data_IF_662062894604
#
_entry.id   IF_662062894604
#
_cell.length_a   1.000
_cell.length_b   1.000
_cell.length_c   1.000
_cell.angle_alpha   90.00
_cell.angle_beta   90.00
_cell.angle_gamma   90.00
#
_symmetry.space_group_name_H-M   'P 1'
#
loop_
_entity.id
_entity.type
_entity.pdbx_description
1 polymer ?
#
# COMPACT_ATOMS: atom_id res chain seq x y z
N UNK A 1 -25.20 4.45 -3.36
CA UNK A 1 -23.99 5.29 -1.92
C UNK A 1 -22.39 4.40 -2.05
N UNK A 2 -21.42 4.53 -2.30
CA UNK A 2 -20.30 3.81 -1.68
C UNK A 2 -20.22 3.72 -0.38
N UNK A 3 -19.34 2.63 0.31
CA UNK A 3 -19.25 2.01 1.72
C UNK A 3 -17.84 2.54 1.73
N UNK A 4 -18.09 3.43 2.84
CA UNK A 4 -17.04 4.33 3.90
C UNK A 4 -16.29 3.26 4.30
N UNK A 5 -15.01 2.97 4.29
CA UNK A 5 -14.56 2.08 4.98
C UNK A 5 -13.63 2.82 6.09
N UNK A 6 -13.96 1.97 7.29
CA UNK A 6 -13.32 2.44 8.40
C UNK A 6 -12.72 1.31 9.18
N UNK A 7 -12.07 0.36 8.51
CA UNK A 7 -10.95 -0.87 8.66
C UNK A 7 -10.36 -0.27 7.54
N UNK A 8 -9.23 -1.18 8.29
CA UNK A 8 -8.22 -1.81 6.65
C UNK A 8 -7.58 -3.25 7.11
N UNK A 9 -6.79 -3.74 6.52
CA UNK A 9 -5.84 -4.62 6.49
C UNK A 9 -4.60 -4.58 5.39
N UNK A 10 -3.62 -4.75 6.02
CA UNK A 10 -2.27 -4.96 5.60
C UNK A 10 -1.29 -6.42 5.59
N UNK A 11 -0.91 -7.22 5.06
CA UNK A 11 -0.83 -8.36 4.46
C UNK A 11 0.98 -8.42 3.61
N UNK A 12 2.06 -8.40 4.71
CA UNK A 12 3.47 -8.57 3.61
C UNK A 12 3.64 -9.96 3.57
N UNK A 13 3.98 -10.88 2.58
CA UNK A 13 4.48 -11.96 2.28
C UNK A 13 5.64 -12.40 1.61
N UNK A 14 6.42 -13.39 1.89
CA UNK A 14 7.89 -13.19 1.21
C UNK A 14 7.95 -14.84 0.94
N UNK A 15 8.25 -15.25 -0.37
CA UNK A 15 8.52 -16.56 -0.63
C UNK A 15 9.72 -16.62 -0.36
N UNK A 16 10.34 -18.12 -0.33
CA UNK A 16 11.72 -18.29 -0.45
C UNK A 16 12.35 -18.08 -1.78
N UNK A 17 11.46 -18.28 -2.89
CA UNK A 17 11.80 -18.04 -4.43
C UNK A 17 10.59 -17.42 -4.95
N UNK A 18 11.28 -16.73 -6.12
CA UNK A 18 9.44 -16.04 -6.75
C UNK A 18 8.81 -16.81 -7.31
N UNK A 19 7.11 -17.02 -7.07
CA UNK A 19 6.42 -18.12 -7.51
C UNK A 19 6.07 -17.52 -8.72
N UNK A 20 5.36 -18.72 -9.25
CA UNK A 20 4.93 -18.51 -10.51
C UNK A 20 3.73 -18.53 -10.10
N UNK A 21 3.57 -17.27 -11.29
CA UNK A 21 1.61 -16.74 -10.64
C UNK A 21 0.99 -17.77 -10.68
N UNK A 22 0.68 -18.83 -11.73
CA UNK A 22 -0.04 -19.82 -11.89
C UNK A 22 -0.38 -20.81 -10.97
N UNK A 23 0.83 -20.53 -10.07
CA UNK A 23 0.46 -21.32 -8.59
C UNK A 23 0.04 -20.15 -7.33
N UNK A 24 -0.89 -19.43 -7.82
CA UNK A 24 -1.20 -18.44 -6.61
C UNK A 24 -2.53 -18.45 -7.29
N UNK A 25 -3.67 -18.88 -6.17
CA UNK A 25 -5.15 -18.25 -6.23
C UNK A 25 -5.34 -16.94 -5.94
N UNK A 26 -5.50 -16.26 -7.01
CA UNK A 26 -5.49 -14.74 -6.78
C UNK A 26 -6.59 -14.35 -7.14
N UNK A 27 -7.68 -14.56 -7.00
CA UNK A 27 -9.17 -14.95 -7.24
C UNK A 27 -9.94 -14.73 -5.63
N UNK A 28 -9.04 -15.14 -4.86
CA UNK A 28 -9.83 -15.01 -3.34
C UNK A 28 -9.63 -13.66 -2.80
N UNK A 29 -10.89 -13.58 -2.20
CA UNK A 29 -10.88 -11.93 -1.97
C UNK A 29 -11.05 -12.80 0.24
N UNK A 30 -10.97 -11.66 0.59
CA UNK A 30 -11.18 -11.98 2.25
C UNK A 30 -12.91 -11.06 2.24
N UNK A 31 -13.48 -12.06 2.88
CA UNK A 31 -14.91 -11.95 2.88
C UNK A 31 -15.11 -10.56 3.54
N UNK A 32 -16.16 -9.69 3.23
CA UNK A 32 -16.64 -8.15 3.84
C UNK A 32 -15.35 -7.19 3.34
N UNK A 33 -14.48 -7.68 2.56
CA UNK A 33 -13.76 -6.47 1.87
C UNK A 33 -14.61 -5.69 1.04
N UNK A 34 -14.84 -4.16 1.09
CA UNK A 34 -14.95 -3.92 0.29
C UNK A 34 -14.80 -3.31 -1.12
N UNK A 35 -12.73 -3.55 -0.60
CA UNK A 35 -11.94 -3.64 -1.72
C UNK A 35 -10.98 -4.26 -1.19
N UNK A 36 -10.36 -4.89 -2.25
CA UNK A 36 -8.95 -5.95 -1.92
C UNK A 36 -8.22 -5.85 -3.17
N UNK A 37 -6.88 -5.25 -2.69
CA UNK A 37 -5.68 -4.73 -3.70
C UNK A 37 -4.16 -6.30 -2.73
N UNK A 38 -3.86 -7.13 -3.82
CA UNK A 38 -2.47 -7.46 -3.87
C UNK A 38 -2.21 -7.95 -5.12
N UNK A 39 -0.83 -7.87 -5.26
CA UNK A 39 -0.15 -7.63 -6.21
C UNK A 39 1.27 -7.94 -5.42
N UNK A 40 2.61 -7.76 -6.35
CA UNK A 40 3.51 -8.24 -6.26
C UNK A 40 4.40 -6.89 -5.61
N UNK A 41 6.05 -7.03 -5.03
CA UNK A 41 6.50 -5.85 -4.76
C UNK A 41 7.86 -5.80 -6.03
N UNK A 42 7.82 -4.60 -6.92
CA UNK A 42 9.12 -4.96 -8.08
C UNK A 42 9.21 -3.87 -8.80
N UNK A 43 10.48 -3.33 -8.72
CA UNK A 43 11.08 -2.69 -10.05
C UNK A 43 10.32 -2.88 -10.83
N UNK A 44 10.16 -1.50 -11.47
CA UNK A 44 9.70 -1.46 -13.01
C UNK A 44 10.98 -1.38 -14.18
N UNK A 45 10.71 -2.16 -14.84
CA UNK A 45 11.49 -3.06 -15.80
C UNK A 45 11.11 -1.71 -17.08
N UNK A 46 12.08 -2.00 -18.24
CA UNK A 46 12.53 -0.41 -18.84
C UNK A 46 11.22 -0.10 -20.00
N UNK A 47 10.40 -1.28 -20.39
CA UNK A 47 8.92 -1.58 -20.77
C UNK A 47 7.97 -0.99 -20.07
N UNK A 48 8.18 -0.47 -18.45
CA UNK A 48 6.93 -0.57 -18.07
C UNK A 48 6.45 -1.62 -17.49
N UNK A 49 6.37 -2.52 -17.81
CA UNK A 49 6.23 -3.83 -16.69
C UNK A 49 7.03 -4.02 -15.00
N UNK A 50 6.45 -5.15 -14.45
CA UNK A 50 7.50 -5.09 -13.33
C UNK A 50 8.15 -6.45 -13.26
N UNK A 51 9.06 -6.63 -12.84
CA UNK A 51 9.98 -7.48 -12.72
C UNK A 51 9.38 -8.49 -11.49
N UNK A 52 9.80 -9.54 -11.82
CA UNK A 52 9.25 -10.96 -11.05
C UNK A 52 9.26 -10.34 -9.68
N UNK A 53 8.85 -10.48 -8.54
CA UNK A 53 9.32 -10.50 -6.88
C UNK A 53 8.84 -11.80 -6.34
N UNK A 54 9.69 -12.03 -5.09
CA UNK A 54 9.13 -13.08 -4.24
C UNK A 54 8.22 -12.62 -3.00
N UNK A 55 8.34 -11.17 -3.00
CA UNK A 55 7.53 -10.35 -2.03
C UNK A 55 6.18 -9.77 -2.65
N UNK A 56 5.41 -10.07 -1.97
CA UNK A 56 3.86 -9.82 -2.05
C UNK A 56 3.24 -8.62 -1.29
N UNK A 57 2.36 -7.77 -1.28
CA UNK A 57 1.69 -7.22 -0.68
C UNK A 57 0.28 -6.99 -0.85
N UNK A 58 -0.86 -7.03 0.25
CA UNK A 58 -1.77 -6.84 0.03
C UNK A 58 -2.57 -5.73 1.34
N UNK A 59 -3.60 -4.62 0.38
CA UNK A 59 -4.54 -4.47 1.44
C UNK A 59 -5.90 -4.67 1.33
N UNK A 60 -6.39 -4.71 2.30
CA UNK A 60 -8.15 -4.65 1.67
C UNK A 60 -9.28 -3.89 3.00
N UNK A 61 -9.99 -3.22 2.39
CA UNK A 61 -10.59 -2.06 2.99
C UNK A 61 -12.31 -2.73 3.58
N UNK A 62 -12.23 -2.49 4.42
CA UNK A 62 -13.37 -2.73 5.07
C UNK A 62 -14.54 -1.49 6.31
N UNK A 63 -15.36 -1.85 5.81
CA UNK A 63 -17.06 -0.87 6.61
C UNK A 63 -16.79 -1.02 7.94
N UNK A 64 -16.71 -2.49 8.14
CA UNK A 64 -17.20 -3.13 9.48
C UNK A 64 -15.96 -3.17 10.41
N UNK A 65 -15.46 -3.69 11.05
CA UNK A 65 -14.58 -4.03 12.27
C UNK A 65 -14.74 -5.69 12.22
N UNK A 66 -15.89 -6.11 12.72
CA UNK A 66 -16.01 -7.68 12.57
C UNK A 66 -15.46 -8.56 11.62
N UNK A 67 -15.35 -7.50 10.52
CA UNK A 67 -14.84 -8.48 8.73
C UNK A 67 -13.43 -7.70 8.95
N UNK A 68 -13.28 -6.61 8.98
CA UNK A 68 -11.41 -6.44 9.23
C UNK A 68 -11.03 -7.74 10.27
N UNK A 69 -10.81 -7.93 11.72
CA UNK A 69 -10.76 -8.30 12.44
C UNK A 69 -10.64 -9.64 12.09
N UNK A 70 -11.84 -10.24 11.77
CA UNK A 70 -12.08 -11.90 11.00
C UNK A 70 -11.09 -11.94 9.89
N UNK A 71 -10.64 -11.19 9.13
CA UNK A 71 -9.41 -11.08 8.24
C UNK A 71 -8.26 -11.37 8.61
N UNK A 72 -7.89 -10.22 9.56
CA UNK A 72 -6.72 -10.36 10.07
C UNK A 72 -6.54 -11.48 11.25
N UNK A 73 -7.42 -12.01 11.45
CA UNK A 73 -6.94 -13.59 12.27
C UNK A 73 -6.83 -14.55 11.49
N UNK A 74 -7.49 -14.94 10.59
CA UNK A 74 -7.74 -15.91 9.50
C UNK A 74 -7.24 -16.04 8.15
N UNK A 75 -5.64 -14.74 8.21
CA UNK A 75 -5.24 -14.64 6.76
C UNK A 75 -5.42 -15.71 5.79
N UNK A 76 -4.94 -16.34 5.72
CA UNK A 76 -5.16 -18.13 5.22
C UNK A 76 -6.14 -18.04 4.53
N UNK A 77 -7.43 -17.94 5.01
CA UNK A 77 -8.93 -18.30 4.22
C UNK A 77 -8.89 -17.32 3.07
N UNK A 78 -7.53 -16.26 2.31
CA UNK A 78 -7.79 -15.68 1.35
C UNK A 78 -6.53 -15.07 0.44
N UNK A 79 -5.39 -15.41 1.46
CA UNK A 79 -4.01 -16.00 1.03
C UNK A 79 -3.69 -16.99 1.68
N UNK A 80 -4.08 -18.42 0.73
CA UNK A 80 -3.82 -20.04 0.68
C UNK A 80 -2.71 -20.41 0.35
N UNK A 81 -1.58 -19.64 -0.28
CA UNK A 81 -0.13 -19.44 -0.15
C UNK A 81 0.81 -18.92 1.11
N UNK A 82 0.21 -18.59 2.10
CA UNK A 82 0.62 -18.59 3.75
C UNK A 82 1.86 -19.65 3.88
N UNK A 83 1.12 -20.76 3.73
CA UNK A 83 1.88 -22.06 3.96
C UNK A 83 3.49 -22.16 3.25
N UNK A 84 3.67 -21.57 1.61
CA UNK A 84 4.90 -21.51 1.04
C UNK A 84 5.75 -20.05 1.54
N UNK A 85 5.60 -19.14 2.48
CA UNK A 85 5.63 -18.07 2.82
C UNK A 85 6.80 -18.51 3.86
N UNK A 86 8.08 -18.00 3.85
CA UNK A 86 9.12 -17.90 4.58
C UNK A 86 9.22 -16.96 5.94
N UNK A 87 8.08 -15.53 5.31
CA UNK A 87 8.21 -14.87 6.13
C UNK A 87 6.95 -13.88 5.85
N UNK A 88 6.26 -13.39 6.88
CA UNK A 88 4.92 -12.71 6.82
C UNK A 88 4.79 -11.71 7.95
N UNK A 89 3.89 -10.79 7.46
CA UNK A 89 3.81 -9.98 8.40
C UNK A 89 2.16 -9.02 8.35
N UNK A 90 1.13 -8.73 9.08
CA UNK A 90 -0.07 -8.55 9.10
C UNK A 90 -0.45 -7.73 10.25
N UNK A 91 -1.43 -6.68 9.37
CA UNK A 91 -2.09 -5.13 10.11
C UNK A 91 -2.93 -5.48 10.19
N UNK A 92 -3.80 -4.98 11.46
CA UNK A 92 -5.08 -4.63 11.43
C UNK A 92 -4.99 -3.05 11.75
N UNK A 93 -5.86 -2.06 10.71
CA UNK A 93 -5.77 -0.68 10.47
C UNK A 93 -6.48 0.32 11.08
N UNK A 94 -6.26 1.20 11.51
CA UNK A 94 -7.65 2.46 11.37
C UNK A 94 -6.88 3.47 11.19
N UNK A 95 -7.90 4.25 9.93
CA UNK A 95 -7.13 5.68 9.15
C UNK A 95 -7.90 6.47 10.03
N UNK A 96 -6.92 7.35 10.20
CA UNK A 96 -6.56 8.80 10.75
C UNK A 96 -7.21 9.80 9.84
N UNK A 97 -6.51 9.67 8.82
CA UNK A 97 -6.88 11.01 7.78
C UNK A 97 -6.91 10.26 6.79
N UNK A 98 -7.36 10.88 5.67
CA UNK A 98 -7.45 10.56 4.25
C UNK A 98 -7.78 11.59 3.57
N UNK A 99 -7.13 11.82 2.05
CA UNK A 99 -6.72 12.64 1.17
C UNK A 99 -6.84 12.09 -0.49
N UNK A 100 -7.32 13.23 -1.60
CA UNK A 100 -7.31 12.86 -3.11
C UNK A 100 -7.84 11.27 -2.95
N UNK A 101 -7.96 10.85 -4.16
CA UNK A 101 -8.74 9.82 -5.31
C UNK A 101 -8.06 8.71 -5.53
N UNK A 102 -8.70 7.72 -5.31
CA UNK A 102 -8.19 5.99 -5.67
C UNK A 102 -9.11 4.89 -6.29
N UNK A 103 -9.22 4.11 -7.02
CA UNK A 103 -9.75 3.51 -7.64
C UNK A 103 -9.90 2.21 -7.01
N UNK A 104 -10.00 1.85 -5.43
CA UNK A 104 -9.99 0.33 -4.86
C UNK A 104 -11.45 0.37 -4.67
N UNK A 105 -12.86 1.38 -5.01
CA UNK A 105 -13.66 0.83 -5.10
C UNK A 105 -14.44 0.54 -6.71
N UNK A 106 -14.52 1.49 -6.82
CA UNK A 106 -15.06 1.93 -8.48
C UNK A 106 -13.71 2.80 -9.40
N UNK A 107 -13.70 2.08 -10.06
CA UNK A 107 -12.09 2.29 -11.71
C UNK A 107 -12.94 3.35 -12.12
N UNK A 108 -14.29 3.54 -12.56
CA UNK A 108 -14.85 4.70 -13.35
C UNK A 108 -15.30 5.88 -12.82
N UNK A 109 -15.55 5.52 -11.05
CA UNK A 109 -15.90 7.18 -10.55
C UNK A 109 -14.92 6.44 -8.87
N UNK A 110 -13.54 7.28 -9.33
CA UNK A 110 -12.86 7.40 -8.03
C UNK A 110 -13.05 8.09 -6.85
N UNK A 111 -12.49 8.40 -5.50
CA UNK A 111 -13.26 9.00 -4.33
C UNK A 111 -12.96 8.92 -2.76
N UNK A 112 -12.80 9.57 -2.02
CA UNK A 112 -12.76 9.16 -0.68
C UNK A 112 -13.26 7.83 -0.38
N UNK A 113 -12.25 6.94 0.15
CA UNK A 113 -12.87 5.65 0.56
C UNK A 113 -12.38 5.63 2.18
N UNK A 114 -11.74 6.10 2.47
CA UNK A 114 -11.67 5.84 3.84
C UNK A 114 -11.97 7.60 4.56
N UNK A 115 -12.80 7.07 5.95
CA UNK A 115 -13.04 7.63 6.79
C UNK A 115 -12.30 7.64 8.10
N UNK A 116 -11.57 8.72 8.74
CA UNK A 116 -11.43 8.84 10.28
C UNK A 116 -12.11 7.68 11.34
N UNK A 117 -11.75 6.92 11.70
CA UNK A 117 -12.62 5.91 12.70
C UNK A 117 -12.46 6.46 14.78
N UNK A 118 -13.31 7.43 14.42
CA UNK A 118 -13.04 8.06 16.38
C UNK A 118 -11.54 9.03 16.33
N UNK A 119 -11.26 8.83 17.72
CA UNK A 119 -9.66 9.64 17.95
C UNK A 119 -8.63 8.97 17.56
N UNK A 120 -7.49 9.54 17.57
CA UNK A 120 -6.45 8.85 17.10
C UNK A 120 -5.68 7.93 18.07
N UNK A 121 -5.75 6.64 18.02
CA UNK A 121 -4.97 6.06 19.37
C UNK A 121 -3.44 6.54 19.29
N UNK A 122 -2.83 6.95 18.10
CA UNK A 122 -1.35 7.20 18.95
C UNK A 122 -0.68 6.15 18.01
N UNK A 123 0.61 5.98 18.33
CA UNK A 123 1.79 4.98 18.41
C UNK A 123 2.61 5.52 16.58
N UNK A 124 2.44 4.11 16.69
CA UNK A 124 3.28 4.53 15.16
C UNK A 124 2.87 4.35 13.77
N UNK A 125 3.02 4.89 12.88
CA UNK A 125 2.11 5.69 11.96
C UNK A 125 2.05 4.70 10.83
N UNK A 126 1.11 4.31 9.90
CA UNK A 126 1.26 3.42 8.70
C UNK A 126 0.47 4.31 7.53
N UNK A 127 1.83 4.41 6.67
CA UNK A 127 1.12 5.45 5.27
C UNK A 127 0.65 4.57 3.81
N UNK A 128 -0.41 4.39 3.64
CA UNK A 128 -0.66 4.22 2.52
C UNK A 128 -0.85 5.58 0.84
N UNK A 129 0.46 5.24 0.30
CA UNK A 129 -0.17 6.65 -1.23
C UNK A 129 -0.33 5.26 -2.37
N UNK A 130 -1.19 6.00 -2.90
CA UNK A 130 -1.61 5.55 -4.03
C UNK A 130 -1.31 6.50 -5.41
N UNK A 131 -1.24 5.52 -6.76
CA UNK A 131 -1.56 6.67 -7.97
C UNK A 131 -1.56 5.83 -9.03
N UNK A 132 -2.73 6.50 -9.85
CA UNK A 132 -2.92 5.63 -10.94
C UNK A 132 -3.38 6.46 -12.05
N UNK A 133 -3.56 5.54 -13.36
CA UNK A 133 -3.77 6.50 -14.61
C UNK A 133 -4.95 5.99 -15.40
N UNK A 134 -5.41 6.87 -15.68
CA UNK A 134 -6.32 6.27 -17.01
C UNK A 134 -6.73 5.90 -18.25
N UNK A 135 -6.58 4.76 -18.28
CA UNK A 135 -6.51 3.85 -19.30
C UNK A 135 -7.37 4.18 -20.50
N UNK A 136 -7.15 5.40 -21.81
CA UNK A 136 -7.68 5.26 -22.43
C UNK A 136 -7.36 5.97 -24.02
N UNK A 137 -8.04 6.43 -25.08
CA UNK A 137 -7.55 7.29 -25.94
C UNK A 137 -6.48 8.33 -25.04
N UNK A 138 -5.35 8.47 -25.90
CA UNK A 138 -4.12 9.68 -25.39
C UNK A 138 -3.56 9.25 -24.33
N UNK A 139 -3.76 7.76 -23.46
CA UNK A 139 -2.78 7.13 -22.95
C UNK A 139 -1.40 7.13 -23.22
N UNK A 140 -0.75 7.86 -22.20
CA UNK A 140 0.94 7.64 -22.62
C UNK A 140 1.44 6.62 -21.45
N UNK A 141 1.99 5.55 -22.45
CA UNK A 141 2.80 4.78 -21.44
C UNK A 141 4.11 5.24 -20.88
N UNK A 142 4.98 6.38 -21.63
CA UNK A 142 6.19 6.87 -21.50
C UNK A 142 5.85 7.83 -20.05
N UNK A 143 4.85 8.57 -20.08
CA UNK A 143 4.57 9.31 -18.49
C UNK A 143 4.42 8.28 -17.54
N UNK A 144 3.86 6.75 -17.26
CA UNK A 144 3.87 5.73 -16.57
C UNK A 144 5.26 5.27 -16.06
N UNK A 145 6.32 5.06 -16.81
CA UNK A 145 7.75 4.95 -16.91
C UNK A 145 8.20 5.91 -16.36
N UNK A 146 7.85 7.07 -16.34
CA UNK A 146 8.99 7.89 -15.84
C UNK A 146 8.17 8.14 -14.54
N UNK A 147 6.71 8.16 -14.12
CA UNK A 147 6.61 7.95 -12.89
C UNK A 147 6.79 6.92 -12.15
N UNK A 148 7.14 5.95 -12.55
CA UNK A 148 7.47 4.60 -11.59
C UNK A 148 8.82 4.50 -11.40
N UNK A 149 9.80 5.32 -12.40
CA UNK A 149 11.06 5.58 -12.39
C UNK A 149 11.15 6.30 -10.85
N UNK A 150 10.48 7.94 -10.70
CA UNK A 150 10.52 8.73 -9.48
C UNK A 150 9.96 7.78 -8.07
N UNK A 151 9.08 6.99 -8.51
CA UNK A 151 8.70 6.20 -7.63
C UNK A 151 9.82 4.88 -6.86
N UNK A 152 11.00 4.69 -7.67
CA UNK A 152 11.98 3.98 -7.10
C UNK A 152 12.99 4.70 -6.49
N UNK A 153 12.86 5.74 -7.01
CA UNK A 153 13.94 6.52 -6.68
C UNK A 153 13.66 7.45 -4.78
N UNK A 154 12.18 7.65 -4.61
CA UNK A 154 11.69 7.86 -3.62
C UNK A 154 11.75 7.02 -2.55
N UNK A 155 11.66 5.45 -3.16
CA UNK A 155 11.73 4.02 -2.39
C UNK A 155 13.44 4.36 -1.47
N UNK A 156 13.86 4.77 -2.71
CA UNK A 156 15.71 4.58 -2.12
C UNK A 156 15.88 5.72 -0.62
N UNK A 157 15.29 7.16 -1.40
CA UNK A 157 15.42 7.68 -0.05
C UNK A 157 14.53 7.30 0.90
N UNK A 158 13.61 6.86 1.03
CA UNK A 158 12.66 6.78 1.99
C UNK A 158 13.50 5.37 3.06
N UNK A 159 14.02 4.78 2.47
CA UNK A 159 15.29 3.85 3.28
C UNK A 159 15.91 4.24 4.29
N UNK A 160 17.01 5.73 3.92
CA UNK A 160 17.64 6.17 4.38
C UNK A 160 16.73 7.03 5.84
N UNK A 161 15.50 7.13 5.60
CA UNK A 161 15.10 8.39 5.99
C UNK A 161 14.66 8.37 8.00
N UNK A 162 14.88 9.04 8.34
CA UNK A 162 15.12 8.82 10.13
C UNK A 162 13.85 8.29 10.24
N UNK A 163 13.42 7.18 11.05
CA UNK A 163 12.28 7.17 11.44
C UNK A 163 11.17 6.39 10.42
N UNK A 164 12.05 6.17 9.14
CA UNK A 164 10.99 4.84 8.46
C UNK A 164 11.75 3.51 8.82
N UNK A 165 10.87 3.01 8.99
CA UNK A 165 11.33 1.57 9.77
C UNK A 165 11.16 0.23 8.89
N UNK A 166 9.81 0.66 7.99
CA UNK A 166 9.81 -0.50 6.64
C UNK A 166 8.89 -0.30 5.58
N UNK A 167 8.79 -0.38 4.52
CA UNK A 167 8.41 -0.28 3.28
C UNK A 167 8.04 -1.23 2.44
N UNK A 168 7.09 -1.11 1.71
CA UNK A 168 6.72 -1.52 0.50
C UNK A 168 6.01 -1.08 -0.91
N UNK A 169 6.29 -1.28 -2.08
CA UNK A 169 5.56 -0.78 -2.96
C UNK A 169 4.84 -2.00 -3.99
N UNK A 170 3.64 -1.81 -4.17
CA UNK A 170 3.57 -3.05 -4.82
C UNK A 170 2.88 -2.70 -6.08
N UNK A 171 2.68 -2.95 -7.32
CA UNK A 171 1.45 -3.00 -8.90
C UNK A 171 0.05 -4.02 -8.00
N UNK A 172 -0.93 -4.23 -7.96
CA UNK A 172 -2.05 -4.75 -7.90
C UNK A 172 -2.03 -5.37 -8.65
N UNK A 173 -2.01 -6.97 -8.85
CA UNK A 173 -2.43 -8.03 -9.65
C UNK A 173 -3.21 -7.37 -10.85
N UNK A 174 -4.67 -6.59 -10.48
CA UNK A 174 -5.85 -6.59 -11.81
C UNK A 174 -4.95 -5.20 -12.31
N UNK A 175 -5.20 -5.53 -13.70
CA UNK A 175 -4.59 -4.60 -14.67
C UNK A 175 -5.57 -3.23 -14.43
N UNK A 176 -4.73 -2.42 -14.51
CA UNK A 176 -5.40 -0.78 -14.54
C UNK A 176 -5.81 -0.23 -13.04
N UNK A 177 -5.44 -1.00 -11.90
CA UNK A 177 -5.87 -1.12 -10.66
C UNK A 177 -4.65 0.51 -10.05
N UNK A 178 -4.55 1.10 -9.11
CA UNK A 178 -3.87 2.18 -8.55
C UNK A 178 -2.62 1.49 -7.81
N UNK A 179 -1.42 1.34 -8.23
CA UNK A 179 0.13 1.29 -7.30
C UNK A 179 -0.14 1.63 -6.18
N UNK A 180 0.36 1.18 -5.19
CA UNK A 180 0.02 1.44 -3.84
C UNK A 180 1.67 1.04 -3.38
N UNK A 181 1.84 2.11 -2.23
CA UNK A 181 3.13 2.55 -1.31
C UNK A 181 2.43 1.83 -0.32
N UNK A 182 3.10 1.12 0.97
CA UNK A 182 2.75 1.29 1.96
C UNK A 182 3.92 1.36 3.13
N UNK A 183 4.17 2.65 3.78
CA UNK A 183 5.79 2.54 4.96
C UNK A 183 4.82 2.62 6.33
N UNK A 184 5.67 2.44 7.20
CA UNK A 184 5.73 2.28 9.04
C UNK A 184 6.77 3.08 9.01
N UNK A 185 6.35 4.09 9.69
CA UNK A 185 7.03 5.58 10.27
C UNK A 185 6.84 5.47 11.78
N UNK A 186 7.76 5.46 12.48
CA UNK A 186 7.97 5.80 14.05
C UNK A 186 6.95 6.87 14.31
N UNK A 187 6.74 8.02 14.03
CA UNK A 187 6.04 8.63 14.27
C UNK A 187 5.36 10.08 13.17
N UNK A 188 4.69 10.97 13.25
CA UNK A 188 3.97 11.41 12.12
C UNK A 188 5.09 12.53 11.61
N UNK A 189 6.03 13.25 12.95
CA UNK A 189 6.87 14.10 13.09
C UNK A 189 8.30 13.67 11.73
N UNK A 190 8.67 12.36 12.56
CA UNK A 190 9.32 11.65 10.88
C UNK A 190 9.12 11.60 9.07
N UNK A 191 7.64 11.55 9.67
CA UNK A 191 7.32 11.03 8.27
C UNK A 191 6.94 12.67 7.38
N UNK A 192 6.29 13.09 8.73
CA UNK A 192 6.25 14.57 7.68
C UNK A 192 7.44 15.67 7.57
N UNK A 193 8.85 15.39 8.00
CA UNK A 193 10.12 15.60 7.82
C UNK A 193 10.56 14.98 6.42
N UNK A 194 10.17 13.84 6.39
CA UNK A 194 10.11 12.97 4.90
C UNK A 194 9.75 13.59 3.88
N UNK A 195 8.18 13.85 4.11
CA UNK A 195 7.52 14.17 3.23
C UNK A 195 7.49 15.73 2.58
N UNK A 196 7.59 16.74 3.53
CA UNK A 196 7.64 18.12 3.55
C UNK A 196 8.42 18.79 3.26
N UNK A 197 9.80 18.41 4.37
CA UNK A 197 10.63 19.31 4.47
C UNK A 197 11.49 19.45 2.78
N UNK A 198 13.19 19.48 2.78
CA UNK A 198 13.80 19.58 1.56
C UNK A 198 13.83 18.30 1.33
N UNK A 199 14.15 17.68 -0.45
CA UNK A 199 14.55 16.33 -0.67
C UNK A 199 13.74 16.16 -1.97
N UNK A 200 14.17 14.91 -2.42
CA UNK A 200 13.64 14.28 -3.87
C UNK A 200 12.19 14.62 -3.03
N UNK A 201 11.40 13.56 -2.24
CA UNK A 201 10.00 13.21 -1.91
C UNK A 201 9.46 14.67 -2.18
N UNK A 202 9.94 15.84 -1.52
CA UNK A 202 9.22 17.31 -1.88
C UNK A 202 9.10 17.85 -3.01
N UNK A 203 10.15 17.71 -3.76
CA UNK A 203 10.45 17.94 -5.11
C UNK A 203 9.13 17.14 -6.19
N UNK A 204 9.20 15.59 -5.39
CA UNK A 204 8.70 15.27 -6.51
C UNK A 204 6.76 15.37 -6.30
N UNK A 205 6.49 15.61 -5.24
CA UNK A 205 5.48 16.82 -4.91
C UNK A 205 4.60 17.92 -5.60
N UNK A 206 6.34 18.95 -5.82
CA UNK A 206 5.93 20.25 -6.23
C UNK A 206 5.63 19.99 -7.81
N UNK A 207 6.47 18.58 -8.62
CA UNK A 207 6.34 18.25 -9.97
C UNK A 207 4.63 17.85 -9.80
N UNK A 208 4.28 17.08 -9.35
CA UNK A 208 3.01 16.54 -9.36
C UNK A 208 1.94 17.69 -9.68
N UNK A 209 2.15 19.03 -8.70
CA UNK A 209 1.44 20.08 -8.54
C UNK A 209 1.35 20.32 -9.71
N UNK A 210 2.33 20.49 -10.47
CA UNK A 210 2.87 21.53 -11.91
C UNK A 210 2.35 20.52 -13.21
N UNK A 211 2.96 19.45 -12.91
CA UNK A 211 2.79 18.49 -14.60
C UNK A 211 1.58 17.41 -14.05
N UNK A 212 1.13 17.31 -13.03
CA UNK A 212 -0.13 16.02 -13.18
C UNK A 212 0.58 14.46 -13.72
N UNK A 213 1.95 14.44 -12.87
CA UNK A 213 2.56 13.13 -13.23
C UNK A 213 1.70 11.83 -12.83
N UNK A 214 0.77 11.83 -11.96
CA UNK A 214 -0.82 10.39 -12.36
C UNK A 214 -2.00 11.21 -12.64
N UNK A 215 -2.85 10.65 -12.66
CA UNK A 215 -4.03 11.40 -13.39
C UNK A 215 -5.35 11.41 -11.48
N UNK A 216 -4.83 10.36 -10.77
CA UNK A 216 -5.36 10.40 -9.40
C UNK A 216 -4.05 10.06 -8.45
N UNK A 217 -4.05 10.45 -6.93
CA UNK A 217 -3.46 9.89 -6.32
C UNK A 217 -4.29 10.14 -4.89
N UNK A 218 -4.04 9.43 -3.53
CA UNK A 218 -4.51 9.67 -2.71
C UNK A 218 -3.21 9.19 -1.45
N UNK A 219 -3.74 9.65 -0.54
CA UNK A 219 -2.57 9.68 0.76
C UNK A 219 -3.52 9.66 1.91
N UNK A 220 -3.18 8.48 2.80
CA UNK A 220 -4.29 7.96 3.70
C UNK A 220 -2.90 7.34 4.92
N UNK A 221 -3.46 7.94 6.06
CA UNK A 221 -2.49 7.65 7.39
C UNK A 221 -3.58 6.84 7.93
N UNK A 222 -2.89 5.59 9.05
CA UNK A 222 -3.20 4.71 9.75
C UNK A 222 -2.61 4.43 10.95
N UNK A 223 -3.29 4.38 12.08
CA UNK A 223 -2.59 3.34 12.83
C UNK A 223 -2.87 1.87 12.88
N UNK A 224 -1.78 1.01 13.99
CA UNK A 224 -2.01 -0.38 13.56
C UNK A 224 -2.76 -0.58 15.15
N UNK A 225 -3.54 -0.86 15.03
CA UNK A 225 -4.36 -1.26 16.22
C UNK A 225 -3.93 -3.03 16.54
N UNK A 226 -3.65 -3.35 15.60
CA UNK A 226 -3.31 -5.20 15.90
C UNK A 226 -1.85 -5.52 14.91
N UNK A 227 -1.20 -6.65 15.36
CA UNK A 227 -0.22 -6.51 14.33
C UNK A 227 0.18 -7.96 14.75
N UNK A 228 0.37 -9.16 13.94
CA UNK A 228 1.15 -10.33 14.26
C UNK A 228 2.36 -10.69 12.80
N UNK A 229 3.23 -11.67 13.48
CA UNK A 229 4.52 -11.51 12.13
C UNK A 229 5.56 -10.82 12.21
N UNK A 230 6.06 -11.48 11.33
CA UNK A 230 7.71 -10.55 11.40
C UNK A 230 7.70 -9.59 10.00
N UNK A 231 8.62 -9.02 10.14
CA UNK A 231 9.11 -8.38 8.72
C UNK A 231 10.60 -8.26 8.91
N UNK A 232 11.50 -8.53 7.95
CA UNK A 232 13.24 -8.43 8.21
C UNK A 232 13.61 -9.08 9.73
N UNK A 233 13.04 -9.98 10.00
CA UNK A 233 13.14 -10.91 11.47
C UNK A 233 12.56 -9.64 12.67
N UNK A 234 11.82 -8.52 12.62
CA UNK A 234 11.50 -8.13 13.39
C UNK A 234 10.06 -7.34 12.97
N UNK A 235 8.87 -7.29 14.20
CA UNK A 235 7.68 -6.57 13.68
C UNK A 235 7.72 -5.41 13.30
N UNK A 236 7.54 -4.96 12.66
CA UNK A 236 7.54 -3.31 11.93
C UNK A 236 6.83 -2.21 12.60
N UNK A 237 6.07 -2.29 13.62
CA UNK A 237 5.42 -1.72 14.82
C UNK A 237 6.39 -1.37 15.65
N UNK A 238 6.33 -2.63 16.33
CA UNK A 238 7.07 -2.87 17.66
C UNK A 238 8.75 -2.08 17.61
N UNK A 239 9.07 -2.39 16.47
CA UNK A 239 10.66 -1.60 15.73
C UNK A 239 10.36 -0.01 16.07
N UNK A 240 9.35 0.57 15.47
CA UNK A 240 9.02 1.94 15.34
C UNK A 240 8.27 2.51 16.56
N UNK A 241 8.66 1.65 17.71
CA UNK A 241 8.33 1.79 18.92
C UNK A 241 9.47 1.82 20.25
N UNK A 242 10.44 1.42 19.66
CA UNK A 242 11.91 1.14 20.21
C UNK A 242 12.65 2.63 19.85
#
# INVERSE_FOLDING_TARGET
>A
MKPMCRWATCHWVRFSEVPAPEGLDLSLRPAGAASWKLGADGAAAADGSRLPSAVWCGVALYPEQADAERAFEGPGAFLPFLDRTIESWHALLVPIAHRGECNHLDRDNPGPLLAPNGEDPGGPLVVMTTAGFVVGPGFDMARVVDFRTNVDRIRIHAEAADGNVARQVFAPHTPGDDGVTMTVWRDDASMSAFAYRTGEHRDQIDRYKREQTADRTSFTRFRAVRTSGSWNGRCPIEAARA
#
